data_IF_042465165729
#
_entry.id   IF_042465165729
#
_cell.length_a   1.000
_cell.length_b   1.000
_cell.length_c   1.000
_cell.angle_alpha   90.00
_cell.angle_beta   90.00
_cell.angle_gamma   90.00
#
_symmetry.space_group_name_H-M   'P 1'
#
loop_
_entity.id
_entity.type
_entity.pdbx_description
1 polymer ?
#
# COMPACT_ATOMS: atom_id res chain seq x y z
N UNK A 1 45.83 -7.84 -1.70
CA UNK A 1 45.89 -8.46 -0.81
C UNK A 1 47.15 -7.69 0.18
N UNK A 2 47.07 -6.38 0.07
CA UNK A 2 48.18 -6.03 0.39
C UNK A 2 47.95 -4.45 1.11
N UNK A 3 47.12 -3.76 0.74
CA UNK A 3 46.84 -2.42 1.64
C UNK A 3 46.07 -2.69 3.07
N UNK A 4 46.18 -3.30 3.47
CA UNK A 4 45.31 -3.80 4.91
C UNK A 4 46.30 -3.60 6.41
N UNK A 5 47.64 -3.88 5.93
CA UNK A 5 49.00 -4.14 6.45
C UNK A 5 49.81 -2.98 6.67
N UNK A 6 49.48 -1.86 6.72
CA UNK A 6 50.26 -0.62 7.22
C UNK A 6 49.37 0.09 8.36
N UNK A 7 48.49 -0.41 8.60
CA UNK A 7 47.01 -0.31 9.74
C UNK A 7 47.53 -0.23 10.83
N UNK A 8 47.74 0.46 11.95
CA UNK A 8 48.39 0.29 13.41
C UNK A 8 47.11 -0.16 14.30
N UNK A 9 47.16 -1.04 14.79
CA UNK A 9 46.99 -2.35 15.97
C UNK A 9 45.12 -1.33 16.38
N UNK A 10 44.99 -0.31 16.28
CA UNK A 10 44.58 0.67 17.28
C UNK A 10 43.30 0.76 15.71
N UNK A 11 43.40 0.93 14.81
CA UNK A 11 42.64 1.22 13.54
C UNK A 11 41.88 -0.28 12.77
N UNK A 12 42.94 -1.68 13.21
CA UNK A 12 42.40 -2.53 13.24
C UNK A 12 41.51 -3.01 13.76
N UNK A 13 41.57 -2.55 15.25
CA UNK A 13 40.12 -2.59 16.62
C UNK A 13 38.75 -2.00 15.95
N UNK A 14 39.42 -0.59 15.44
CA UNK A 14 38.08 0.89 15.00
C UNK A 14 37.46 0.39 13.80
N UNK A 15 38.09 -0.69 12.44
CA UNK A 15 37.69 -1.27 11.81
C UNK A 15 36.59 -2.01 11.82
N UNK A 16 36.75 -3.17 12.88
CA UNK A 16 36.15 -4.40 13.25
C UNK A 16 34.92 -4.20 13.58
N UNK A 17 35.09 -3.03 14.94
CA UNK A 17 34.09 -2.22 15.17
C UNK A 17 32.38 -1.62 14.40
N UNK A 18 33.14 -0.90 13.60
CA UNK A 18 32.93 -0.23 12.35
C UNK A 18 31.74 -0.77 11.37
N UNK A 19 32.47 -2.08 11.20
CA UNK A 19 32.23 -3.01 9.83
C UNK A 19 30.88 -3.97 11.05
N UNK A 20 30.75 -4.25 11.92
CA UNK A 20 30.07 -4.66 13.09
C UNK A 20 28.79 -3.72 12.95
N UNK A 21 28.91 -2.41 13.35
CA UNK A 21 27.45 -1.27 13.11
C UNK A 21 27.55 -1.38 11.64
N UNK A 22 28.23 -1.31 10.28
CA UNK A 22 27.47 -0.93 9.45
C UNK A 22 26.46 -2.41 8.66
N UNK A 23 27.04 -3.67 8.92
CA UNK A 23 26.25 -4.99 8.90
C UNK A 23 25.06 -5.08 9.57
N UNK A 24 25.14 -4.56 10.90
CA UNK A 24 23.55 -4.04 11.33
C UNK A 24 23.13 -3.15 11.11
N UNK A 25 23.36 -2.01 10.33
CA UNK A 25 22.57 -0.41 9.72
C UNK A 25 22.17 -1.79 8.55
N UNK A 26 23.41 -2.29 7.66
CA UNK A 26 22.19 -2.86 6.49
C UNK A 26 21.00 -4.33 6.62
N UNK A 27 21.43 -4.55 7.61
CA UNK A 27 20.78 -5.68 8.54
C UNK A 27 18.91 -5.19 8.61
N UNK A 28 19.11 -4.13 9.43
CA UNK A 28 17.54 -2.53 9.78
C UNK A 28 17.32 -2.42 8.30
N UNK A 29 18.22 -1.96 7.10
CA UNK A 29 17.58 -1.50 6.18
C UNK A 29 16.97 -2.28 5.04
N UNK A 30 17.52 -3.84 4.64
CA UNK A 30 16.70 -5.12 4.39
C UNK A 30 15.35 -5.73 5.44
N UNK A 31 16.10 -5.62 6.72
CA UNK A 31 14.78 -6.54 7.13
C UNK A 31 13.55 -5.37 7.29
N UNK A 32 13.91 -4.22 7.54
CA UNK A 32 12.55 -3.46 7.81
C UNK A 32 11.69 -3.22 6.79
N UNK A 33 11.64 -2.84 5.91
CA UNK A 33 10.77 -2.86 4.73
C UNK A 33 10.26 -4.18 4.11
N UNK A 34 10.76 -5.58 4.42
CA UNK A 34 10.48 -6.59 3.69
C UNK A 34 9.02 -6.62 5.01
N UNK A 35 9.53 -6.82 6.28
CA UNK A 35 8.08 -6.72 7.30
C UNK A 35 7.37 -5.58 7.03
N UNK A 36 7.72 -4.51 6.79
CA UNK A 36 6.33 -3.08 6.57
C UNK A 36 5.70 -3.60 5.62
N UNK A 37 5.81 -4.18 4.32
CA UNK A 37 5.15 -4.05 3.19
C UNK A 37 4.19 -5.24 4.10
N UNK A 38 4.57 -6.09 4.17
CA UNK A 38 3.54 -7.36 4.85
C UNK A 38 2.41 -6.87 5.92
N UNK A 39 2.62 -5.96 6.58
CA UNK A 39 1.69 -5.38 7.96
C UNK A 39 0.85 -4.27 7.62
N UNK A 40 1.17 -3.50 6.34
CA UNK A 40 0.97 -2.51 5.76
C UNK A 40 -0.65 -3.15 4.78
N UNK A 41 -0.41 -4.34 4.04
CA UNK A 41 -1.08 -4.61 3.26
C UNK A 41 -2.09 -5.25 3.70
N UNK A 42 -2.10 -5.60 4.69
CA UNK A 42 -3.23 -6.47 5.49
C UNK A 42 -4.02 -5.31 6.21
N UNK A 43 -3.82 -4.56 6.45
CA UNK A 43 -4.33 -3.23 6.51
C UNK A 43 -5.36 -2.40 5.87
N UNK A 44 -4.50 -1.99 4.11
CA UNK A 44 -5.23 -1.48 3.61
C UNK A 44 -5.95 -2.57 2.72
N UNK A 45 -5.87 -3.74 2.78
CA UNK A 45 -7.13 -4.88 2.71
C UNK A 45 -8.09 -4.58 3.52
N UNK A 46 -7.67 -4.79 4.82
CA UNK A 46 -9.21 -4.42 5.79
C UNK A 46 -9.64 -3.10 5.67
N UNK A 47 -8.76 -2.19 5.14
CA UNK A 47 -10.10 -0.75 5.38
C UNK A 47 -10.68 -1.07 3.64
N UNK A 48 -10.35 -1.23 2.98
CA UNK A 48 -10.72 -1.79 1.23
C UNK A 48 -12.10 -2.45 1.32
N UNK A 49 -12.10 -3.50 2.42
CA UNK A 49 -13.83 -4.17 3.01
C UNK A 49 -13.88 -3.52 3.61
N UNK A 50 -13.84 -2.94 4.99
CA UNK A 50 -14.50 -1.95 5.17
C UNK A 50 -15.36 -0.95 4.75
N UNK A 51 -14.80 -0.10 3.16
CA UNK A 51 -15.65 0.55 2.50
C UNK A 51 -16.61 -0.14 1.58
N UNK A 52 -15.70 -1.58 1.30
CA UNK A 52 -16.46 -2.14 -0.06
C UNK A 52 -17.55 -2.42 0.61
N UNK A 53 -18.23 -2.71 1.92
CA UNK A 53 -19.23 -3.63 2.24
C UNK A 53 -19.80 -2.30 2.87
N UNK A 54 -19.45 -1.05 3.80
CA UNK A 54 -20.45 0.36 3.74
C UNK A 54 -20.87 0.47 3.06
N UNK A 55 -20.42 0.80 1.38
CA UNK A 55 -20.99 1.44 0.17
C UNK A 55 -21.66 0.19 -0.19
N UNK A 56 -21.25 -1.28 -0.14
CA UNK A 56 -22.71 -2.06 -0.99
C UNK A 56 -23.80 -2.49 0.15
N UNK A 57 -23.92 -2.23 1.00
CA UNK A 57 -24.76 -2.28 2.14
C UNK A 57 -25.82 -1.06 1.88
N UNK A 58 -25.10 0.09 1.28
CA UNK A 58 -25.60 1.58 1.26
C UNK A 58 -26.73 1.34 -0.10
N UNK A 59 -25.58 0.88 -1.59
CA UNK A 59 -26.36 0.63 -2.51
C UNK A 59 -27.01 -0.67 -3.01
N UNK A 60 -26.70 -1.96 -2.11
CA UNK A 60 -28.19 -2.15 -2.32
C UNK A 60 -29.48 -2.48 -2.75
N UNK A 61 -30.25 -1.27 -2.00
CA UNK A 61 -31.61 -1.20 -2.53
C UNK A 61 -31.42 -0.18 -3.56
N UNK A 62 -30.78 0.19 -3.67
CA UNK A 62 -30.59 1.81 -4.77
C UNK A 62 -30.78 0.57 -6.18
N UNK A 63 -29.77 -0.73 -6.28
CA UNK A 63 -29.84 -1.43 -7.34
C UNK A 63 -30.98 -2.37 -7.48
N UNK A 64 -31.78 -2.60 -6.84
CA UNK A 64 -33.03 -2.99 -6.88
C UNK A 64 -34.23 -2.16 -7.47
N UNK A 65 -33.93 -0.92 -6.86
CA UNK A 65 -34.79 0.13 -7.64
C UNK A 65 -34.50 0.74 -8.59
N UNK A 66 -33.10 0.13 -9.58
CA UNK A 66 -32.42 1.50 -11.03
C UNK A 66 -32.10 2.61 -10.45
N UNK A 67 -32.42 3.02 -9.19
CA UNK A 67 -31.40 4.40 -8.91
C UNK A 67 -30.18 4.71 -9.03
N UNK A 68 -29.46 4.68 -10.22
CA UNK A 68 -28.27 5.36 -10.56
C UNK A 68 -28.31 6.52 -9.65
N UNK A 69 -28.84 7.55 -9.51
CA UNK A 69 -28.74 8.64 -8.80
C UNK A 69 -28.22 8.43 -7.24
N UNK A 70 -28.69 7.50 -6.81
CA UNK A 70 -29.15 7.06 -5.68
C UNK A 70 -27.37 6.58 -5.15
N UNK A 71 -27.19 5.27 -6.03
CA UNK A 71 -25.72 5.00 -6.37
C UNK A 71 -24.25 5.52 -6.55
N UNK A 72 -24.48 7.05 -7.40
CA UNK A 72 -23.83 7.72 -7.48
C UNK A 72 -23.63 8.86 -6.56
N UNK A 73 -24.41 9.32 -5.87
CA UNK A 73 -24.18 9.49 -4.44
C UNK A 73 -23.58 8.81 -3.45
N UNK A 74 -24.28 7.50 -3.31
CA UNK A 74 -23.15 7.01 -1.95
C UNK A 74 -21.64 6.56 -2.82
N UNK A 75 -21.16 6.69 -3.80
CA UNK A 75 -20.37 6.54 -4.52
C UNK A 75 -19.53 8.25 -4.54
N UNK A 76 -20.38 8.87 -4.39
CA UNK A 76 -19.31 10.70 -3.84
C UNK A 76 -18.98 10.41 -2.27
N UNK A 77 -19.90 10.03 -1.83
CA UNK A 77 -19.82 10.34 -0.04
C UNK A 77 -18.53 9.13 0.12
N UNK A 78 -18.24 7.78 -0.41
CA UNK A 78 -17.11 6.91 -0.42
C UNK A 78 -15.94 7.54 -0.84
N UNK A 79 -16.25 8.44 -1.61
CA UNK A 79 -14.72 9.24 -2.90
C UNK A 79 -14.01 10.15 -1.59
N UNK A 80 -14.98 11.05 -0.48
CA UNK A 80 -14.69 11.70 0.11
C UNK A 80 -13.24 11.14 0.83
N UNK A 81 -12.99 9.52 1.01
CA UNK A 81 -11.71 9.17 1.83
C UNK A 81 -10.73 9.56 0.98
N UNK A 82 -9.41 10.06 0.59
CA UNK A 82 -8.31 10.51 -0.01
C UNK A 82 -7.78 9.22 -0.59
N UNK A 83 -7.98 8.00 -0.23
CA UNK A 83 -7.72 6.74 -0.32
C UNK A 83 -8.28 6.28 -1.53
N UNK A 84 -9.80 6.53 -2.13
CA UNK A 84 -10.40 5.74 -2.91
C UNK A 84 -10.05 6.36 -3.80
N UNK A 85 -9.65 5.72 -4.62
CA UNK A 85 -9.36 6.16 -6.76
C UNK A 85 -10.58 6.35 -7.58
N UNK A 86 -11.41 4.81 -7.45
CA UNK A 86 -12.29 4.52 -7.89
C UNK A 86 -13.60 3.73 -7.47
N UNK A 87 -14.76 4.00 -7.80
CA UNK A 87 -15.84 2.19 -7.64
C UNK A 87 -16.35 1.98 -8.87
N UNK A 88 -16.45 1.48 -8.90
CA UNK A 88 -17.49 0.32 -10.04
C UNK A 88 -18.38 -0.56 -9.93
N UNK A 89 -19.45 -0.80 -9.86
CA UNK A 89 -20.39 -1.73 -9.73
C UNK A 89 -21.02 -2.50 -11.28
N UNK A 90 -20.86 -3.45 -11.10
CA UNK A 90 -21.64 -4.99 -12.07
C UNK A 90 -22.71 -5.43 -11.74
N UNK A 91 -23.29 -5.84 -12.37
CA UNK A 91 -24.54 -6.39 -12.92
C UNK A 91 -24.57 -8.14 -12.28
N UNK A 92 -25.25 -8.89 -12.30
CA UNK A 92 -25.16 -10.25 -11.82
C UNK A 92 -24.45 -10.90 -13.23
N UNK A 93 -24.54 -10.33 -14.36
CA UNK A 93 -24.36 -10.48 -15.89
C UNK A 93 -23.04 -10.32 -16.35
N UNK A 94 -22.27 -9.58 -15.08
CA UNK A 94 -20.66 -9.36 -15.19
C UNK A 94 -20.63 -7.73 -16.11
N UNK A 95 -22.11 -7.14 -16.63
CA UNK A 95 -22.11 -5.68 -17.15
C UNK A 95 -21.89 -4.80 -16.15
N UNK A 96 -20.98 -3.86 -16.49
CA UNK A 96 -20.75 -2.22 -15.52
C UNK A 96 -22.22 -1.44 -15.82
N UNK A 97 -22.36 -1.52 -14.45
CA UNK A 97 -23.62 -1.11 -14.48
C UNK A 97 -23.56 0.38 -14.22
N UNK A 98 -22.91 1.30 -12.93
CA UNK A 98 -22.38 2.39 -13.14
C UNK A 98 -20.93 2.42 -12.08
N UNK A 99 -19.94 3.48 -12.83
CA UNK A 99 -18.83 3.62 -11.79
C UNK A 99 -18.40 5.11 -11.84
N UNK A 100 -17.54 5.63 -10.57
CA UNK A 100 -17.00 6.50 -10.19
C UNK A 100 -15.57 6.66 -10.70
N UNK A 101 -14.91 7.34 -11.74
CA UNK A 101 -13.98 7.72 -11.93
C UNK A 101 -12.74 6.55 -12.53
N UNK A 102 -13.37 5.56 -12.69
CA UNK A 102 -13.24 4.15 -13.66
C UNK A 102 -12.38 4.21 -14.49
N UNK A 103 -12.56 5.22 -15.65
CA UNK A 103 -12.14 5.43 -16.54
C UNK A 103 -10.50 5.80 -16.44
N UNK A 104 -9.92 6.15 -15.64
CA UNK A 104 -8.61 6.16 -15.05
C UNK A 104 -7.39 5.13 -14.63
N UNK A 105 -8.03 4.12 -14.83
CA UNK A 105 -7.54 2.72 -13.96
C UNK A 105 -7.20 1.60 -14.79
N UNK A 106 -7.93 2.15 -15.77
CA UNK A 106 -8.06 0.74 -17.12
C UNK A 106 -8.95 0.09 -16.61
N UNK A 107 -10.23 -0.80 -18.09
CA UNK A 107 -10.92 -1.62 -17.76
C UNK A 107 -10.83 -2.55 -16.89
N UNK A 108 -10.82 -3.05 -16.01
CA UNK A 108 -11.16 -4.61 -15.36
C UNK A 108 -12.51 -5.02 -15.67
N UNK A 109 -11.58 -6.38 -16.86
CA UNK A 109 -12.43 -6.99 -17.53
C UNK A 109 -13.65 -7.78 -16.43
N UNK A 110 -13.55 -8.44 -14.85
CA UNK A 110 -14.13 -9.22 -14.05
C UNK A 110 -13.89 -8.67 -12.51
N UNK A 111 -14.81 -8.40 -11.76
CA UNK A 111 -14.83 -8.01 -10.50
C UNK A 111 -14.19 -9.46 -9.73
N UNK A 112 -12.96 -8.85 -8.63
CA UNK A 112 -12.24 -10.36 -8.58
C UNK A 112 -13.13 -10.50 -6.90
N UNK A 113 -13.05 -11.29 -6.91
CA UNK A 113 -13.77 -11.60 -5.48
C UNK A 113 -12.66 -11.68 -3.97
N UNK A 114 -12.43 -10.75 -3.73
CA UNK A 114 -11.71 -10.41 -2.74
C UNK A 114 -10.56 -9.03 -3.34
N UNK A 115 -9.10 -9.36 -2.95
CA UNK A 115 -8.46 -8.37 -2.96
C UNK A 115 -7.24 -8.60 -3.84
N UNK A 116 -7.05 -7.72 -5.13
CA UNK A 116 -6.05 -8.20 -6.25
C UNK A 116 -5.40 -7.05 -6.24
N UNK A 117 -4.17 -7.18 -6.62
CA UNK A 117 -3.14 -5.68 -6.40
C UNK A 117 -3.30 -5.24 -8.31
N UNK A 118 -2.94 -4.29 -8.60
CA UNK A 118 -2.91 -4.11 -9.63
C UNK A 118 -1.72 -2.75 -9.60
N UNK A 119 -0.64 -3.24 -10.03
CA UNK A 119 0.16 -2.18 -9.81
C UNK A 119 -0.06 -1.01 -8.14
N UNK A 120 0.14 0.30 -8.67
CA UNK A 120 -0.22 0.67 -6.93
C UNK A 120 -1.51 0.71 -6.59
N UNK A 121 -2.40 -0.04 -6.65
CA UNK A 121 -3.89 0.36 -6.62
C UNK A 121 -4.13 -1.01 -6.30
N UNK A 122 -4.94 -1.28 -4.67
CA UNK A 122 -5.60 -2.02 -4.36
C UNK A 122 -6.79 -2.16 -5.22
N UNK A 123 -7.24 -3.79 -5.18
CA UNK A 123 -8.54 -3.36 -6.15
C UNK A 123 -9.41 -4.55 -4.89
N UNK A 124 -10.20 -4.24 -4.40
CA UNK A 124 -11.23 -4.77 -3.75
C UNK A 124 -12.42 -5.79 -4.25
N UNK A 125 -12.83 -6.40 -4.37
CA UNK A 125 -14.25 -6.95 -4.65
C UNK A 125 -15.09 -7.40 -3.86
N UNK A 126 -16.73 -7.16 -3.68
CA UNK A 126 -17.62 -7.69 -2.76
C UNK A 126 -18.49 -8.04 -3.52
N UNK A 127 -19.36 -8.92 -3.55
CA UNK A 127 -20.56 -9.22 -3.76
C UNK A 127 -21.63 -8.13 -3.02
N UNK A 128 -22.89 -7.76 -3.55
CA UNK A 128 -23.79 -6.83 -3.14
C UNK A 128 -24.99 -7.77 -3.35
N UNK A 129 -25.68 -8.12 -1.86
CA UNK A 129 -26.45 -8.80 -1.36
C UNK A 129 -28.13 -7.91 -1.12
N UNK A 130 -29.01 -8.22 -1.55
CA UNK A 130 -30.44 -7.31 -0.53
C UNK A 130 -31.39 -8.72 -1.07
N UNK A 131 -31.89 -8.27 0.27
CA UNK A 131 -33.13 -9.50 0.60
C UNK A 131 -32.45 -10.70 0.79
N UNK A 132 -31.16 -11.52 0.58
CA UNK A 132 -31.02 -13.06 0.85
C UNK A 132 -30.53 -13.09 -1.29
N UNK A 133 -30.62 -12.61 -2.07
CA UNK A 133 -30.53 -12.66 -3.63
C UNK A 133 -29.39 -11.92 -3.80
N UNK A 134 -27.90 -12.24 -4.56
CA UNK A 134 -26.97 -11.38 -4.86
C UNK A 134 -27.51 -10.53 -6.31
N UNK A 135 -27.47 -9.37 -5.88
CA UNK A 135 -27.59 -8.16 -6.54
C UNK A 135 -26.87 -7.57 -7.82
N UNK A 136 -25.57 -7.86 -7.39
CA UNK A 136 -24.32 -7.53 -8.22
C UNK A 136 -22.94 -7.24 -7.67
N UNK A 137 -22.32 -6.87 -8.10
CA UNK A 137 -20.56 -7.13 -7.50
C UNK A 137 -20.09 -5.50 -7.31
N UNK A 138 -19.72 -5.24 -6.40
CA UNK A 138 -18.70 -3.72 -6.34
C UNK A 138 -17.79 -3.74 -6.23
N UNK A 139 -16.79 -3.35 -7.09
CA UNK A 139 -15.50 -3.04 -6.77
C UNK A 139 -14.94 -1.58 -6.22
N UNK A 140 -14.04 -1.50 -5.10
CA UNK A 140 -13.47 -0.40 -5.05
C UNK A 140 -11.83 -0.22 -5.05
N UNK A 141 -11.57 0.38 -5.86
CA UNK A 141 -9.97 0.60 -6.05
C UNK A 141 -9.39 1.90 -5.32
N UNK A 142 -8.31 1.76 -4.26
CA UNK A 142 -7.80 2.24 -3.16
C UNK A 142 -6.13 2.17 -3.37
N UNK A 143 -5.94 3.29 -3.85
CA UNK A 143 -4.71 3.47 -3.76
C UNK A 143 -3.46 3.40 -2.77
N UNK A 144 -1.90 2.56 -2.74
CA UNK A 144 -1.12 2.47 -1.70
C UNK A 144 -0.27 3.19 -1.96
N UNK A 145 -0.40 4.30 -2.22
CA UNK A 145 0.61 5.21 -2.80
C UNK A 145 1.02 6.32 -1.77
N UNK A 146 -0.16 6.65 -0.82
CA UNK A 146 -0.32 7.41 0.23
C UNK A 146 0.55 6.65 1.50
N UNK A 147 0.58 5.75 1.52
CA UNK A 147 1.21 4.60 2.96
C UNK A 147 2.44 4.45 1.99
N UNK A 148 3.01 4.04 1.13
CA UNK A 148 3.71 4.25 -0.14
C UNK A 148 5.42 5.39 0.45
N UNK A 149 4.25 6.55 0.96
CA UNK A 149 5.02 8.21 0.97
C UNK A 149 5.82 8.13 2.47
N UNK A 150 5.15 7.51 3.01
CA UNK A 150 5.05 7.66 4.70
C UNK A 150 6.56 6.85 4.93
N UNK A 151 6.86 6.01 4.32
CA UNK A 151 8.42 4.59 4.48
C UNK A 151 9.51 5.57 3.99
N UNK A 152 9.25 6.37 3.30
CA UNK A 152 10.60 7.12 2.38
C UNK A 152 10.79 7.99 3.59
N UNK A 153 10.74 8.84 4.33
CA UNK A 153 11.24 9.87 5.61
C UNK A 153 12.12 8.91 6.64
N UNK A 154 12.13 7.48 6.45
CA UNK A 154 12.41 6.76 7.45
C UNK A 154 14.01 6.20 6.85
N UNK A 155 14.26 6.70 5.05
CA UNK A 155 15.79 6.17 4.80
C UNK A 155 16.49 7.46 4.72
N UNK A 156 16.10 8.54 4.60
CA UNK A 156 16.98 9.99 5.22
C UNK A 156 17.77 9.56 6.16
N UNK A 157 17.18 9.17 7.34
CA UNK A 157 17.92 9.36 8.98
C UNK A 157 19.06 8.02 8.81
N UNK A 158 18.37 6.89 8.50
CA UNK A 158 19.15 5.94 8.22
C UNK A 158 20.35 6.42 7.37
N UNK A 159 20.63 6.90 6.11
CA UNK A 159 21.33 7.54 5.11
C UNK A 159 22.55 8.80 6.01
N UNK A 160 21.54 9.67 6.76
CA UNK A 160 22.12 10.12 7.93
C UNK A 160 23.15 9.88 8.70
N UNK A 161 22.64 9.07 9.26
CA UNK A 161 23.38 8.13 11.20
C UNK A 161 24.57 7.26 10.06
N UNK A 162 24.50 6.90 9.13
CA UNK A 162 25.09 6.34 8.52
C UNK A 162 26.81 6.87 8.03
N UNK A 163 26.13 8.55 7.39
CA UNK A 163 27.23 8.84 6.78
C UNK A 163 27.69 9.59 8.30
N UNK A 164 27.04 10.24 9.21
CA UNK A 164 28.32 10.60 11.01
C UNK A 164 28.66 9.43 11.20
N UNK A 165 28.64 8.57 10.99
CA UNK A 165 29.37 7.02 11.43
C UNK A 165 30.75 7.05 10.53
N UNK A 166 30.24 7.31 9.38
CA UNK A 166 31.92 7.75 8.33
C UNK A 166 32.65 8.86 9.04
N UNK A 167 31.83 10.24 8.72
CA UNK A 167 32.67 10.93 9.29
C UNK A 167 33.74 10.78 10.62
N UNK A 168 32.77 10.40 11.91
CA UNK A 168 33.59 9.91 13.14
C UNK A 168 34.49 9.26 12.72
N UNK A 169 34.47 7.98 12.48
CA UNK A 169 35.37 7.07 12.42
C UNK A 169 36.43 7.44 11.04
N UNK A 170 36.27 8.53 10.63
CA UNK A 170 37.41 8.92 9.59
C UNK A 170 38.31 10.14 10.44
N UNK A 171 37.20 10.91 11.38
CA UNK A 171 38.19 11.66 12.19
C UNK A 171 39.66 11.50 13.61
N UNK A 172 38.78 10.40 14.06
CA UNK A 172 39.38 9.35 15.06
C UNK A 172 40.55 9.01 14.49
N UNK A 173 40.70 8.33 13.34
CA UNK A 173 41.58 8.03 13.24
C UNK A 173 42.70 8.68 12.21
N UNK A 174 42.97 10.08 12.73
CA UNK A 174 44.31 10.26 12.67
C UNK A 174 44.91 10.79 13.98
#
# INVERSE_FOLDING_TARGET
MLLINKLSVRMKISLSYMLAFVVLVIFMLLFFPAKQKAQTRQAVEDKAASIAKMVAVSIAPAIEFEDERAIQEAFRSAALDPDVQFLAIYDKRGYLFTSYNYRKTGKISSPPDGAVLNGDTLIYGVSVNSAGAKVGNLIVGLSLERINRQINSYRSLIILVGFLILILGGTWGW
#
